data_IF_659534744973
#
_entry.id   IF_659534744973
#
_cell.length_a   1.000
_cell.length_b   1.000
_cell.length_c   1.000
_cell.angle_alpha   90.00
_cell.angle_beta   90.00
_cell.angle_gamma   90.00
#
_symmetry.space_group_name_H-M   'P 1'
#
loop_
_entity.id
_entity.type
_entity.pdbx_description
1 polymer ?
#
# COMPACT_ATOMS: atom_id res chain seq x y z
N UNK A 1 5.06 -7.33 -9.61
CA UNK A 1 6.90 -6.94 -9.85
C UNK A 1 6.82 -7.93 -7.92
N UNK A 2 7.95 -8.73 -7.86
CA UNK A 2 8.02 -9.51 -6.62
C UNK A 2 9.24 -8.83 -5.49
N UNK A 3 8.94 -9.11 -3.93
CA UNK A 3 9.52 -8.28 -3.22
C UNK A 3 9.54 -9.34 -1.92
N UNK A 4 11.14 -9.37 -1.98
CA UNK A 4 11.63 -10.51 -0.67
C UNK A 4 11.42 -9.89 0.33
N UNK A 5 10.74 -10.46 1.40
CA UNK A 5 10.68 -9.44 2.79
C UNK A 5 11.92 -9.75 3.90
N UNK A 6 12.55 -10.83 3.58
CA UNK A 6 13.43 -10.52 4.58
C UNK A 6 14.47 -10.41 4.13
N UNK A 7 14.70 -9.41 3.44
CA UNK A 7 15.44 -8.40 2.66
C UNK A 7 15.04 -6.90 2.88
N UNK A 8 13.99 -6.72 3.56
CA UNK A 8 13.61 -5.05 3.74
C UNK A 8 14.92 -4.46 3.92
N UNK A 9 14.72 -2.71 3.97
CA UNK A 9 15.49 -2.31 4.94
C UNK A 9 14.60 -1.98 6.51
N UNK A 10 15.70 -1.65 7.30
CA UNK A 10 14.69 -1.57 8.64
C UNK A 10 13.24 -0.38 8.73
N UNK A 11 12.45 -0.16 9.06
CA UNK A 11 11.71 0.68 9.64
C UNK A 11 12.65 1.17 10.20
N UNK A 12 12.08 2.55 9.38
CA UNK A 12 12.48 4.00 10.16
C UNK A 12 11.79 3.96 11.82
N UNK A 13 13.00 3.91 12.70
CA UNK A 13 12.13 4.67 14.07
C UNK A 13 11.52 5.59 14.20
N UNK A 14 10.07 5.44 14.86
CA UNK A 14 9.45 6.71 14.62
C UNK A 14 9.04 7.22 13.79
N UNK A 15 8.26 8.22 14.18
CA UNK A 15 7.34 9.38 13.19
C UNK A 15 8.57 10.00 12.25
N UNK A 16 8.04 9.96 11.05
CA UNK A 16 9.07 10.75 9.88
C UNK A 16 9.84 12.09 9.95
N UNK A 17 10.38 12.36 10.05
CA UNK A 17 11.69 13.52 10.19
C UNK A 17 10.50 14.46 9.62
N UNK A 18 9.12 14.65 9.00
CA UNK A 18 8.75 15.70 8.50
C UNK A 18 7.06 15.53 9.15
N UNK A 19 7.15 15.18 10.26
CA UNK A 19 5.73 15.27 10.97
C UNK A 19 4.41 14.38 10.45
N UNK A 20 4.95 13.33 9.28
CA UNK A 20 3.98 12.30 8.71
C UNK A 20 3.89 10.98 9.99
N UNK A 21 2.71 10.45 10.05
CA UNK A 21 2.64 9.57 10.90
C UNK A 21 1.90 8.78 10.03
N UNK A 22 2.36 6.96 9.84
CA UNK A 22 1.68 6.30 9.16
C UNK A 22 1.58 4.97 10.36
N UNK A 23 0.25 4.83 10.41
CA UNK A 23 -0.61 3.85 10.93
C UNK A 23 -1.63 3.05 10.53
N UNK A 24 -2.18 2.38 10.94
CA UNK A 24 -3.61 1.50 10.59
C UNK A 24 -4.51 2.76 11.11
N UNK A 25 -5.89 2.17 10.08
CA UNK A 25 -7.11 3.42 10.58
C UNK A 25 -7.56 2.57 12.04
N UNK A 26 -8.49 3.69 12.76
CA UNK A 26 -9.23 3.09 13.55
C UNK A 26 -10.57 2.97 13.21
N UNK A 27 -11.39 2.51 14.02
CA UNK A 27 -12.63 2.11 13.16
C UNK A 27 -13.70 3.46 12.75
N UNK A 28 -13.40 4.26 13.64
CA UNK A 28 -13.86 5.42 13.38
C UNK A 28 -13.40 6.52 12.26
N UNK A 29 -12.81 5.79 11.41
CA UNK A 29 -11.57 6.73 10.47
C UNK A 29 -11.87 5.89 9.22
N UNK A 30 -12.25 4.43 9.15
CA UNK A 30 -12.57 3.54 7.71
C UNK A 30 -13.49 4.39 6.67
N UNK A 31 -14.68 4.72 7.22
CA UNK A 31 -15.80 5.48 6.18
C UNK A 31 -15.06 6.68 5.63
N UNK A 32 -14.04 7.66 6.40
CA UNK A 32 -13.62 8.32 6.07
C UNK A 32 -12.45 8.48 4.75
N UNK A 33 -11.86 7.44 5.35
CA UNK A 33 -10.74 6.47 4.54
C UNK A 33 -11.01 6.18 2.85
N UNK A 34 -12.39 5.28 2.90
CA UNK A 34 -12.87 5.16 1.68
C UNK A 34 -13.62 6.07 0.95
N UNK A 35 -14.05 7.40 1.95
CA UNK A 35 -14.16 8.37 0.81
C UNK A 35 -13.12 9.31 -0.10
N UNK A 36 -11.94 9.11 0.96
CA UNK A 36 -11.17 9.31 0.64
C UNK A 36 -10.52 9.38 -0.61
N UNK A 37 -10.57 8.00 0.09
CA UNK A 37 -9.62 7.25 -1.71
C UNK A 37 -10.43 7.33 -2.94
N UNK A 38 -11.86 7.34 -2.36
CA UNK A 38 -12.66 7.27 -3.67
C UNK A 38 -12.81 8.87 -4.63
N UNK A 39 -12.42 9.98 -3.89
CA UNK A 39 -12.24 10.93 -4.43
C UNK A 39 -10.94 11.29 -4.98
N UNK A 40 -9.60 10.90 -4.11
CA UNK A 40 -8.34 11.09 -4.59
C UNK A 40 -7.84 10.37 -5.78
N UNK A 41 -8.50 9.08 -6.02
CA UNK A 41 -7.94 8.07 -6.74
C UNK A 41 -9.48 6.78 -8.05
N UNK A 42 -9.81 6.08 -7.72
CA UNK A 42 -10.49 5.69 -8.30
C UNK A 42 -11.14 4.56 -7.10
N UNK A 43 -12.68 4.00 -8.07
CA UNK A 43 -13.61 3.43 -7.55
C UNK A 43 -13.22 1.86 -7.08
N UNK A 44 -12.43 1.25 -8.10
CA UNK A 44 -11.49 0.04 -7.91
C UNK A 44 -10.97 0.32 -6.74
N UNK A 45 -9.59 1.30 -6.45
CA UNK A 45 -8.88 1.20 -5.56
C UNK A 45 -9.60 1.35 -4.10
N UNK A 46 -10.84 1.63 -3.95
CA UNK A 46 -12.08 2.26 -2.85
C UNK A 46 -12.36 0.84 -2.59
N UNK A 47 -12.93 0.41 -3.82
CA UNK A 47 -12.95 -1.48 -3.35
C UNK A 47 -12.36 -2.34 -2.93
N UNK A 48 -10.97 -2.28 -3.25
CA UNK A 48 -10.15 -3.17 -2.57
C UNK A 48 -9.21 -2.32 -1.28
N UNK A 49 -9.69 -1.24 -1.13
CA UNK A 49 -9.24 -0.17 0.27
C UNK A 49 -10.52 -0.86 1.52
N UNK A 50 -11.73 -1.30 1.13
CA UNK A 50 -13.02 -1.62 1.87
C UNK A 50 -12.56 -3.60 2.12
N UNK A 51 -11.61 -4.06 1.34
CA UNK A 51 -11.36 -5.38 1.74
C UNK A 51 -9.84 -5.80 2.58
N UNK A 52 -9.23 -4.65 2.45
CA UNK A 52 -8.10 -4.44 3.27
C UNK A 52 -8.67 -4.06 4.71
N UNK A 53 -9.42 -2.96 4.87
CA UNK A 53 -10.14 -2.49 6.30
C UNK A 53 -10.71 -3.71 6.82
N UNK A 54 -11.77 -5.00 6.25
CA UNK A 54 -12.25 -5.90 6.72
C UNK A 54 -11.60 -6.95 6.89
N UNK A 55 -10.44 -6.99 6.59
CA UNK A 55 -9.50 -8.10 7.12
C UNK A 55 -9.19 -7.66 8.41
N UNK A 56 -8.57 -9.42 8.99
CA UNK A 56 -8.33 -9.06 10.38
C UNK A 56 -7.41 -10.48 11.12
N UNK A 57 -5.91 -9.16 11.21
CA UNK A 57 -6.04 -7.36 11.52
C UNK A 57 -5.86 -6.91 10.02
N UNK A 58 -6.49 -5.49 10.55
CA UNK A 58 -6.40 -4.36 9.09
C UNK A 58 -5.27 -4.83 8.38
N UNK A 59 -5.27 -4.61 7.62
CA UNK A 59 -4.43 -5.04 6.30
C UNK A 59 -4.27 -3.81 5.00
N UNK A 60 -4.16 -2.34 5.84
CA UNK A 60 -4.15 -0.96 5.57
C UNK A 60 -3.70 -0.25 6.19
N UNK A 61 -2.53 0.53 5.89
CA UNK A 61 -1.86 1.78 6.56
C UNK A 61 -2.18 3.08 5.97
N UNK A 62 -2.61 3.86 6.20
CA UNK A 62 -3.02 5.50 6.70
C UNK A 62 -1.61 6.09 6.35
N UNK A 63 -1.30 7.41 6.07
CA UNK A 63 -0.32 8.30 6.00
C UNK A 63 -1.61 9.52 6.78
N UNK A 64 -0.50 10.18 7.45
CA UNK A 64 -1.49 11.30 8.33
C UNK A 64 -0.46 12.55 8.54
N UNK A 65 -0.83 13.94 8.15
CA UNK A 65 0.15 15.20 8.59
C UNK A 65 -0.56 15.78 9.06
N UNK A 66 -0.63 16.60 10.33
CA UNK A 66 -1.34 17.33 11.23
C UNK A 66 -2.84 17.12 11.12
N UNK A 67 -2.77 15.99 11.75
CA UNK A 67 -4.88 15.57 11.95
C UNK A 67 -5.34 15.35 10.02
N UNK A 68 -4.97 15.17 8.59
CA UNK A 68 -5.64 15.20 7.44
C UNK A 68 -4.52 13.82 6.70
N UNK A 69 -5.23 13.08 6.31
CA UNK A 69 -5.00 12.08 5.72
C UNK A 69 -4.39 12.27 4.12
N UNK A 70 -3.05 12.17 3.91
CA UNK A 70 -2.31 12.45 2.73
C UNK A 70 -1.58 11.11 2.05
N UNK A 71 -2.18 9.93 2.36
CA UNK A 71 -2.01 8.28 1.44
C UNK A 71 -2.47 7.37 2.49
N UNK A 72 -2.49 6.30 1.57
CA UNK A 72 -2.84 5.03 2.14
C UNK A 72 -1.90 3.84 1.52
N UNK A 73 -2.02 2.57 1.83
CA UNK A 73 -1.56 1.64 1.22
C UNK A 73 -1.87 0.70 1.82
N UNK A 74 -2.46 -0.50 0.93
CA UNK A 74 -3.50 -1.65 1.57
C UNK A 74 -1.93 -3.22 1.15
N UNK A 75 -2.51 -4.04 1.78
CA UNK A 75 -1.95 -5.40 1.26
C UNK A 75 -3.17 -6.59 1.78
N UNK A 76 -2.75 -7.75 0.80
CA UNK A 76 -4.36 -8.87 1.14
C UNK A 76 -5.36 -8.47 0.33
N UNK A 77 -5.21 -7.09 -0.20
CA UNK A 77 -6.66 -6.46 -0.83
C UNK A 77 -6.83 -7.30 -2.11
N UNK A 78 -5.95 -7.12 -3.04
CA UNK A 78 -6.32 -7.65 -4.37
C UNK A 78 -6.32 -9.31 -4.33
N UNK A 79 -5.30 -9.29 -3.91
CA UNK A 79 -5.26 -11.19 -3.71
C UNK A 79 -4.01 -11.27 -2.55
N UNK A 80 -4.29 -12.58 -2.38
CA UNK A 80 -3.49 -13.42 -0.82
C UNK A 80 -1.92 -12.78 -1.29
N UNK A 81 -1.08 -11.50 -0.48
CA UNK A 81 0.93 -11.81 -0.44
C UNK A 81 0.68 -10.56 -1.41
N UNK A 82 -0.46 -10.04 -1.86
CA UNK A 82 -0.40 -8.40 -2.61
C UNK A 82 -0.50 -7.51 -2.16
N UNK A 83 0.59 -6.25 -2.53
CA UNK A 83 1.06 -5.46 -2.13
C UNK A 83 0.07 -3.91 -2.74
N UNK A 84 -0.11 -3.42 -2.23
CA UNK A 84 -1.15 -2.27 -2.88
C UNK A 84 -2.83 -2.57 -2.77
N UNK A 85 -3.85 -1.48 -3.51
CA UNK A 85 -2.92 -0.35 -4.10
C UNK A 85 -2.37 0.29 -3.10
N UNK A 86 -1.38 1.50 -3.67
CA UNK A 86 -0.86 2.62 -2.50
C UNK A 86 -1.19 4.13 -3.81
N UNK A 87 -1.15 5.09 -2.64
CA UNK A 87 -1.89 6.33 -3.04
C UNK A 87 -1.45 7.18 -2.43
N UNK A 88 -0.86 8.65 -2.64
CA UNK A 88 -0.65 9.57 -2.23
C UNK A 88 -1.30 10.92 -2.86
N UNK A 89 -1.44 11.74 -2.19
CA UNK A 89 -2.50 12.84 -2.49
C UNK A 89 -0.91 13.50 -3.54
N UNK A 90 -1.79 14.41 -4.40
CA UNK A 90 -0.36 14.99 -5.20
C UNK A 90 0.26 15.99 -4.48
N UNK A 91 -0.33 16.77 -3.69
CA UNK A 91 0.90 17.91 -3.31
C UNK A 91 1.48 17.25 -1.75
N UNK A 92 1.18 15.86 -1.73
CA UNK A 92 1.98 15.15 -0.73
C UNK A 92 3.25 14.34 -1.44
N UNK A 93 3.58 14.27 -2.56
CA UNK A 93 4.46 13.24 -3.70
C UNK A 93 5.61 13.74 -3.28
N UNK A 94 6.47 13.29 -3.71
CA UNK A 94 7.80 13.54 -3.64
C UNK A 94 9.00 13.80 -2.10
N UNK A 95 7.89 13.29 -0.87
CA UNK A 95 8.38 13.70 0.31
C UNK A 95 8.42 12.25 1.35
N UNK A 96 8.53 11.27 0.65
CA UNK A 96 9.00 10.01 0.94
C UNK A 96 7.68 9.17 1.57
N UNK A 97 6.27 10.05 1.51
CA UNK A 97 5.07 9.09 2.17
C UNK A 97 5.22 7.51 1.43
N UNK A 98 4.71 7.72 0.06
CA UNK A 98 4.75 6.29 -0.31
C UNK A 98 5.68 5.41 -0.32
N UNK A 99 7.07 5.85 0.01
CA UNK A 99 8.50 5.09 0.59
C UNK A 99 7.73 4.09 2.27
N UNK A 100 7.49 5.44 2.92
CA UNK A 100 7.13 4.74 4.44
C UNK A 100 5.47 4.19 4.10
N UNK A 101 5.01 4.24 3.56
CA UNK A 101 3.89 3.44 3.39
C UNK A 101 3.56 2.04 2.66
N UNK A 102 4.80 1.75 2.33
CA UNK A 102 5.14 0.80 1.63
C UNK A 102 5.85 -0.01 2.36
N UNK A 103 6.69 0.33 3.20
CA UNK A 103 7.49 -0.24 4.18
C UNK A 103 6.78 -1.00 5.14
N UNK A 104 5.41 -0.24 5.47
CA UNK A 104 5.11 -0.11 6.66
C UNK A 104 3.94 -1.01 6.38
N UNK A 105 3.42 -1.45 5.38
CA UNK A 105 2.95 -2.32 4.59
C UNK A 105 3.45 -3.90 4.52
N UNK A 106 4.89 -3.90 3.79
CA UNK A 106 5.88 -5.08 3.77
C UNK A 106 6.18 -5.37 5.20
N UNK A 107 6.54 -4.42 5.84
CA UNK A 107 7.07 -5.13 7.67
C UNK A 107 5.83 -5.82 8.01
N UNK A 108 4.63 -5.60 8.17
CA UNK A 108 3.26 -5.38 8.69
C UNK A 108 2.93 -7.62 7.52
N UNK A 109 3.30 -7.53 6.83
CA UNK A 109 3.36 -8.70 6.03
C UNK A 109 4.09 -9.95 6.52
N UNK A 110 5.67 -9.30 6.50
CA UNK A 110 6.92 -9.79 7.41
C UNK A 110 6.26 -10.43 8.51
N UNK A 111 6.02 -9.76 9.58
CA UNK A 111 5.08 -10.21 10.88
C UNK A 111 4.75 -11.07 10.72
N UNK A 112 3.32 -11.26 9.74
CA UNK A 112 2.05 -11.93 9.31
C UNK A 112 2.71 -13.74 8.66
N UNK A 113 4.34 -13.41 8.66
CA UNK A 113 4.37 -14.86 8.26
C UNK A 113 4.67 -14.87 6.53
N UNK A 114 4.56 -13.61 6.06
CA UNK A 114 4.92 -13.77 4.32
C UNK A 114 6.07 -13.42 4.33
N UNK A 115 6.99 -14.31 3.35
CA UNK A 115 8.41 -14.42 2.89
C UNK A 115 8.81 -13.43 1.54
N UNK A 116 7.74 -13.30 1.01
CA UNK A 116 7.31 -12.43 -0.09
C UNK A 116 6.09 -11.39 -0.14
N UNK A 117 6.06 -10.54 -0.75
CA UNK A 117 5.10 -9.79 -0.95
C UNK A 117 4.65 -9.50 -2.99
N UNK A 118 3.58 -9.43 -3.72
CA UNK A 118 3.71 -9.17 -5.41
C UNK A 118 3.06 -7.62 -5.65
N UNK A 119 3.56 -6.92 -6.32
CA UNK A 119 3.23 -5.46 -6.67
C UNK A 119 2.58 -6.15 -7.79
N UNK A 120 1.41 -5.46 -8.03
CA UNK A 120 0.80 -6.07 -9.12
C UNK A 120 0.15 -4.56 -9.79
N UNK A 121 -0.17 -4.79 -11.17
CA UNK A 121 -0.14 -3.99 -12.00
C UNK A 121 0.38 -2.73 -11.82
N UNK A 122 1.75 -2.53 -11.51
CA UNK A 122 2.87 -1.08 -11.30
C UNK A 122 2.40 -0.26 -12.24
N UNK A 123 2.20 1.06 -12.06
CA UNK A 123 2.16 2.13 -12.76
C UNK A 123 3.74 2.77 -12.35
N UNK A 124 4.46 2.48 -11.16
CA UNK A 124 5.85 3.35 -11.20
C UNK A 124 6.81 1.90 -10.61
N UNK A 125 7.67 0.89 -11.95
CA UNK A 125 8.42 0.20 -11.26
C UNK A 125 9.60 0.88 -10.06
N UNK A 126 10.21 1.41 -11.06
CA UNK A 126 11.17 2.64 -10.33
C UNK A 126 10.84 2.78 -8.77
N UNK A 127 10.24 3.18 -8.18
CA UNK A 127 9.90 3.51 -6.84
C UNK A 127 9.86 1.86 -6.30
N UNK A 128 9.24 1.40 -6.75
CA UNK A 128 9.16 -0.34 -5.92
C UNK A 128 10.42 -0.71 -6.09
N UNK A 129 11.49 -0.84 -6.70
CA UNK A 129 12.64 -1.01 -7.39
C UNK A 129 13.49 -0.32 -6.38
N UNK A 130 13.79 0.87 -5.84
CA UNK A 130 14.63 1.96 -4.84
C UNK A 130 13.59 1.23 -3.89
N UNK A 131 12.95 1.04 -3.30
CA UNK A 131 11.98 1.47 -1.96
C UNK A 131 12.09 -0.09 -1.78
N UNK A 132 11.77 -1.68 -2.26
CA UNK A 132 11.75 -2.70 -1.50
C UNK A 132 12.75 -3.68 -2.73
N UNK A 133 14.01 -3.23 -3.41
CA UNK A 133 14.17 -4.11 -4.29
C UNK A 133 13.21 -4.91 -4.82
N UNK A 134 12.40 -4.32 -5.71
CA UNK A 134 11.49 -5.47 -6.44
C UNK A 134 12.14 -5.56 -7.65
N UNK A 135 11.73 -7.41 -8.01
CA UNK A 135 12.43 -7.33 -9.53
C UNK A 135 10.70 -7.90 -10.05
N UNK A 136 11.27 -7.35 -11.31
CA UNK A 136 9.95 -8.53 -12.33
C UNK A 136 9.52 -9.42 -12.33
N UNK A 137 8.82 -10.15 -12.51
CA UNK A 137 8.33 -11.72 -12.97
C UNK A 137 7.70 -11.68 -14.49
N UNK A 138 9.08 -12.31 -15.16
CA UNK A 138 8.67 -12.29 -16.22
C UNK A 138 7.48 -13.38 -17.07
N UNK A 139 6.58 -12.77 -17.72
CA UNK A 139 5.40 -13.83 -18.56
C UNK A 139 4.07 -13.09 -17.21
N UNK A 140 4.30 -12.46 -16.31
CA UNK A 140 3.33 -12.20 -14.84
C UNK A 140 2.10 -10.97 -15.31
N UNK A 141 2.53 -10.37 -17.29
CA UNK A 141 1.25 -9.12 -17.07
C UNK A 141 0.18 -9.99 -17.93
N UNK A 142 -1.13 -10.04 -18.30
CA UNK A 142 -1.74 -9.01 -17.33
C UNK A 142 -1.60 -9.81 -15.81
N UNK A 143 -1.24 -11.10 -15.73
CA UNK A 143 -1.29 -11.52 -14.22
C UNK A 143 -3.01 -12.16 -13.65
N UNK A 144 -3.12 -11.97 -12.66
CA UNK A 144 -4.33 -12.12 -11.99
C UNK A 144 -5.61 -10.61 -12.09
N UNK A 145 -5.37 -10.09 -13.41
CA UNK A 145 -5.99 -9.05 -14.21
C UNK A 145 -6.16 -9.20 -14.59
N UNK A 146 -6.01 -10.49 -15.56
CA UNK A 146 -6.63 -11.05 -16.94
C UNK A 146 -7.91 -11.32 -16.76
N UNK A 147 -8.97 -10.52 -17.36
CA UNK A 147 -10.30 -10.89 -17.37
C UNK A 147 -11.06 -10.09 -16.64
N UNK A 148 -10.86 -9.00 -15.99
CA UNK A 148 -11.14 -8.01 -14.86
C UNK A 148 -12.72 -7.56 -15.65
N UNK A 149 -13.34 -7.42 -15.24
CA UNK A 149 -14.82 -6.80 -15.63
C UNK A 149 -14.66 -5.28 -16.32
N UNK A 150 -15.45 -5.10 -17.57
CA UNK A 150 -14.85 -3.83 -18.05
C UNK A 150 -16.02 -3.07 -17.88
N UNK A 151 -15.94 -1.73 -17.42
CA UNK A 151 -17.17 -0.72 -17.69
C UNK A 151 -17.60 0.08 -18.97
#
# INVERSE_FOLDING_TARGET
>A
MLIRLYDLQPAAAGSGSNGIVCRKPLAPEHDLTIHWVTEQFTPGWASEARVALTNRPVSLFIAIRSEVLIGFCCYDATARGFVGPIGVAEPERGNGVGAALLLACLHDMCTMGYGYAVAGAVGAPGFFQRVAVATEVEGSVPGVYRGLLKR
#
